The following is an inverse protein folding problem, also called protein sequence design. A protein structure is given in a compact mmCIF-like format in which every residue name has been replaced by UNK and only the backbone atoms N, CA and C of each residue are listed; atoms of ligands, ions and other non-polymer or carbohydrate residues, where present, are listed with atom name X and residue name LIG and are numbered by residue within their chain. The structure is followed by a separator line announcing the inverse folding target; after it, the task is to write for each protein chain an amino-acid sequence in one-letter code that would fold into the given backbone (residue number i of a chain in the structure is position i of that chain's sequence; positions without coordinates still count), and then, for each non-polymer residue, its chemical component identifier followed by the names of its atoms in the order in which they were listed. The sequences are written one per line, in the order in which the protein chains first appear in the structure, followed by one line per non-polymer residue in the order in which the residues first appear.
data_IF_715945297095
#
_entry.id   IF_715945297095
#
_cell.length_a   1.000
_cell.length_b   1.000
_cell.length_c   1.000
_cell.angle_alpha   90.00
_cell.angle_beta   90.00
_cell.angle_gamma   90.00
#
_symmetry.space_group_name_H-M   'P 1'
#
loop_
_entity.id
_entity.type
_entity.pdbx_description
1 polymer ?
#
# COMPACT_ATOMS: atom_id res chain seq x y z
N UNK A 1 2.38 0.47 8.01
CA UNK A 1 1.09 0.98 7.89
C UNK A 1 0.06 1.29 8.91
N UNK A 2 -0.81 2.53 9.62
CA UNK A 2 -1.37 2.65 10.57
C UNK A 2 -2.79 2.88 9.22
N UNK A 3 -4.43 2.25 10.13
CA UNK A 3 -5.80 2.57 9.91
C UNK A 3 -5.92 3.82 10.99
N UNK A 4 -6.56 4.78 9.52
CA UNK A 4 -7.49 5.80 10.26
C UNK A 4 -8.93 5.46 9.70
N UNK A 5 -10.16 5.98 9.98
CA UNK A 5 -11.45 5.52 9.74
C UNK A 5 -12.27 6.83 9.48
N UNK A 6 -12.96 6.66 7.95
CA UNK A 6 -13.92 7.73 7.82
C UNK A 6 -14.79 8.00 8.84
N UNK A 7 -16.08 9.06 8.64
CA UNK A 7 -17.42 8.87 9.24
C UNK A 7 -18.70 7.94 9.10
N UNK A 8 -17.97 7.24 8.35
CA UNK A 8 -19.31 6.39 7.52
C UNK A 8 -18.49 4.45 8.00
N UNK A 9 -17.34 4.61 8.36
CA UNK A 9 -16.66 3.63 9.05
C UNK A 9 -15.72 2.75 7.54
N UNK A 10 -15.48 3.74 6.53
CA UNK A 10 -14.53 3.18 5.75
C UNK A 10 -12.52 3.45 6.27
N UNK A 11 -11.86 2.31 5.91
CA UNK A 11 -10.57 2.60 6.43
C UNK A 11 -10.42 3.64 5.04
N UNK A 12 -9.10 4.36 5.82
CA UNK A 12 -8.23 5.45 5.47
C UNK A 12 -6.96 4.42 5.83
N UNK A 13 -6.16 3.88 4.89
CA UNK A 13 -4.58 3.23 5.64
C UNK A 13 -4.01 4.46 5.42
N UNK A 14 -3.05 4.88 6.18
CA UNK A 14 -1.91 5.97 6.49
C UNK A 14 -0.78 4.68 5.97
N UNK A 15 -0.04 5.42 5.11
CA UNK A 15 0.92 5.02 4.82
C UNK A 15 2.47 5.20 5.09
N UNK A 16 2.84 4.53 5.28
CA UNK A 16 4.64 4.88 6.00
C UNK A 16 5.41 4.61 5.12
N UNK A 17 7.03 4.95 5.29
CA UNK A 17 8.28 4.04 4.44
C UNK A 17 8.37 2.61 5.36
N UNK A 18 8.70 1.83 4.10
CA UNK A 18 8.78 1.06 4.16
C UNK A 18 7.07 -0.06 3.74
N UNK A 19 6.46 0.52 3.70
CA UNK A 19 4.85 -0.31 3.43
C UNK A 19 5.27 -0.71 1.70
N UNK A 20 4.33 -1.43 1.49
CA UNK A 20 4.26 -2.16 -0.17
C UNK A 20 2.81 -1.84 -0.53
N UNK A 21 3.28 -0.95 -1.37
CA UNK A 21 1.79 -0.61 -2.41
C UNK A 21 1.53 -1.07 -4.05
N UNK A 22 0.58 -1.05 -4.01
CA UNK A 22 0.44 -1.19 -6.08
C UNK A 22 -0.02 -0.08 -6.60
N UNK A 23 0.27 0.23 -7.46
CA UNK A 23 -0.38 1.24 -8.35
C UNK A 23 -1.62 0.79 -9.10
N UNK A 24 -2.45 2.07 -8.90
CA UNK A 24 -3.95 1.51 -9.60
C UNK A 24 -4.13 2.42 -10.76
N UNK A 25 -2.82 3.56 -11.46
CA UNK A 25 -2.82 4.59 -12.33
C UNK A 25 -1.51 4.30 -12.80
N UNK A 26 -1.33 4.15 -13.91
CA UNK A 26 0.02 4.15 -14.29
C UNK A 26 0.45 5.66 -14.39
N UNK A 27 1.83 6.01 -14.73
CA UNK A 27 2.51 7.79 -14.52
C UNK A 27 1.60 8.22 -16.16
N UNK A 28 1.24 9.29 -15.57
CA UNK A 28 1.08 9.94 -16.86
C UNK A 28 2.42 10.60 -17.99
N UNK A 29 1.74 10.47 -18.82
CA UNK A 29 2.84 10.94 -20.14
C UNK A 29 3.09 9.91 -21.18
N UNK A 30 3.84 10.65 -22.63
CA UNK A 30 4.18 9.84 -23.60
C UNK A 30 5.11 8.64 -22.94
N UNK A 31 6.04 8.23 -22.52
CA UNK A 31 6.74 7.40 -21.87
C UNK A 31 6.64 6.99 -20.64
N UNK A 32 5.92 6.63 -19.66
CA UNK A 32 5.47 6.20 -18.69
C UNK A 32 6.40 4.75 -18.00
N UNK A 33 7.14 5.43 -17.20
CA UNK A 33 8.31 4.52 -16.37
C UNK A 33 7.59 3.45 -15.15
N UNK A 34 5.71 3.53 -15.20
CA UNK A 34 5.59 2.65 -14.23
C UNK A 34 3.97 2.75 -14.74
N UNK A 35 3.36 1.71 -14.77
CA UNK A 35 2.06 1.20 -15.56
C UNK A 35 1.37 0.61 -13.67
N UNK A 36 -0.29 0.43 -14.05
CA UNK A 36 -1.34 -0.47 -13.37
C UNK A 36 -0.85 -1.13 -12.83
N UNK A 37 -1.03 -1.79 -11.81
CA UNK A 37 -0.96 -3.43 -11.37
C UNK A 37 0.68 -3.52 -10.92
N UNK A 38 1.86 -2.27 -11.42
CA UNK A 38 3.19 -2.28 -10.82
C UNK A 38 3.16 -2.28 -9.34
N UNK A 39 4.31 -2.66 -8.73
CA UNK A 39 4.03 -2.69 -7.24
C UNK A 39 5.45 -2.62 -6.61
N UNK A 40 5.51 -2.07 -5.51
CA UNK A 40 6.88 -1.70 -4.79
C UNK A 40 6.64 -1.49 -3.22
N UNK A 41 8.05 -0.83 -2.87
CA UNK A 41 7.98 -0.44 -1.61
C UNK A 41 8.37 1.50 -1.51
N UNK A 42 7.39 1.69 -0.53
CA UNK A 42 7.45 3.17 -0.56
C UNK A 42 9.31 3.51 0.36
N UNK A 43 10.17 4.36 -0.32
CA UNK A 43 10.80 4.87 -0.13
C UNK A 43 11.05 6.12 0.37
N UNK A 44 10.56 7.07 0.17
CA UNK A 44 10.07 8.28 1.08
C UNK A 44 8.73 8.78 0.89
N UNK A 45 8.20 9.69 1.77
CA UNK A 45 6.75 10.45 1.44
C UNK A 45 7.58 12.02 1.71
N UNK A 46 6.95 12.74 0.71
CA UNK A 46 7.08 13.85 0.61
C UNK A 46 6.47 14.76 1.30
N UNK A 47 7.05 15.96 1.72
CA UNK A 47 6.22 17.07 2.70
C UNK A 47 4.58 16.99 1.90
N UNK A 48 4.40 17.04 0.73
CA UNK A 48 3.19 17.07 0.02
C UNK A 48 2.42 15.74 -0.03
N UNK A 49 3.10 14.43 0.47
CA UNK A 49 2.07 13.13 0.88
C UNK A 49 2.17 12.66 -0.48
N UNK A 50 2.81 12.97 -1.02
CA UNK A 50 3.40 12.23 -2.37
C UNK A 50 4.25 11.20 -2.51
N UNK A 51 4.42 10.29 -2.82
CA UNK A 51 5.47 8.94 -2.58
C UNK A 51 6.06 8.60 -3.65
N UNK A 52 7.47 8.61 -3.19
CA UNK A 52 8.39 8.07 -4.01
C UNK A 52 8.93 6.21 -3.90
N UNK A 53 8.40 5.62 -4.76
CA UNK A 53 8.34 4.00 -4.56
C UNK A 53 9.60 3.16 -5.51
N UNK A 54 10.04 2.41 -4.45
CA UNK A 54 11.00 1.46 -5.54
C UNK A 54 10.37 0.33 -6.12
N UNK A 55 10.13 -0.09 -7.25
CA UNK A 55 9.06 -1.01 -8.19
C UNK A 55 10.07 -2.12 -7.80
N UNK A 56 9.31 -3.40 -7.47
CA UNK A 56 9.83 -4.63 -7.02
C UNK A 56 9.93 -5.18 -8.46
N UNK A 57 11.46 -5.71 -8.88
CA UNK A 57 11.67 -6.15 -9.97
C UNK A 57 10.76 -7.86 -10.40
N UNK A 58 10.22 -8.41 -9.67
CA UNK A 58 9.61 -9.17 -10.21
C UNK A 58 7.84 -8.22 -10.44
N UNK A 59 7.60 -7.39 -10.03
CA UNK A 59 6.20 -7.29 -10.87
C UNK A 59 6.48 -6.70 -12.28
N UNK A 60 7.80 -6.75 -12.60
CA UNK A 60 8.37 -6.08 -13.99
C UNK A 60 9.21 -7.45 -15.29
N UNK A 61 8.99 -7.25 -16.49
CA UNK A 61 9.21 -8.17 -17.61
C UNK A 61 10.36 -8.65 -17.23
N UNK A 62 11.21 -10.05 -17.34
CA UNK A 62 12.02 -10.52 -17.05
C UNK A 62 13.72 -9.54 -17.58
N UNK A 63 14.23 -9.52 -16.71
CA UNK A 63 15.36 -8.41 -17.11
C UNK A 63 15.32 -7.11 -16.94
N UNK A 64 14.05 -6.26 -16.52
CA UNK A 64 13.88 -5.48 -16.81
C UNK A 64 14.62 -5.07 -14.78
N UNK A 65 15.56 -3.71 -14.90
CA UNK A 65 15.72 -3.47 -13.79
C UNK A 65 15.07 -2.86 -12.78
N UNK A 66 15.48 -3.14 -11.21
CA UNK A 66 14.42 -2.24 -9.92
C UNK A 66 14.79 -0.59 -10.82
N UNK A 67 13.70 -0.22 -10.26
CA UNK A 67 13.12 0.95 -10.73
C UNK A 67 12.27 1.73 -9.60
N UNK A 68 12.96 3.28 -9.49
CA UNK A 68 12.13 4.16 -8.54
C UNK A 68 11.01 5.16 -9.41
N UNK A 69 10.35 5.22 -9.08
CA UNK A 69 9.15 6.06 -9.74
C UNK A 69 9.20 7.34 -8.04
N UNK A 70 8.69 8.40 -8.29
CA UNK A 70 8.86 9.78 -8.14
C UNK A 70 7.59 10.11 -7.76
N UNK A 71 7.01 11.07 -6.65
CA UNK A 71 5.84 12.07 -7.01
C UNK A 71 4.64 11.22 -7.09
N UNK A 72 4.38 9.85 -6.82
CA UNK A 72 3.16 9.59 -6.76
C UNK A 72 2.37 9.75 -5.72
N UNK A 73 0.80 10.12 -6.22
CA UNK A 73 -0.21 10.57 -5.82
C UNK A 73 -0.62 9.19 -4.45
N UNK A 74 -1.11 9.78 -3.39
CA UNK A 74 -1.25 8.68 -2.60
C UNK A 74 -2.68 7.53 -3.35
N UNK A 75 -3.93 8.57 -3.72
CA UNK A 75 -4.94 8.31 -4.54
C UNK A 75 -4.56 7.78 -5.49
N UNK A 76 -3.25 7.27 -5.95
CA UNK A 76 -2.79 6.71 -7.13
C UNK A 76 -1.93 5.26 -6.99
N UNK A 77 -2.16 4.55 -5.67
CA UNK A 77 -1.69 3.69 -4.79
C UNK A 77 -3.06 3.00 -3.98
N UNK A 78 -2.74 1.74 -4.02
CA UNK A 78 -3.67 0.87 -2.61
C UNK A 78 -2.47 -0.18 -2.31
N UNK A 79 -2.65 0.08 -0.41
CA UNK A 79 -1.44 -0.56 0.45
C UNK A 79 -1.66 -2.61 -0.21
N UNK A 80 -0.71 -3.44 -0.63
CA UNK A 80 -0.61 -4.47 -0.89
C UNK A 80 0.33 -5.13 0.21
N UNK A 81 0.35 -6.67 -0.41
CA UNK A 81 1.14 -8.00 0.37
C UNK A 81 2.39 -7.95 -0.65
N UNK A 82 3.16 -8.77 -0.18
CA UNK A 82 3.92 -9.12 -0.61
C UNK A 82 4.51 -9.74 -2.27
N UNK A 83 3.26 -9.78 -2.56
CA UNK A 83 2.76 -10.97 -3.90
C UNK A 83 1.99 -9.28 -4.68
N UNK A 84 2.04 -8.43 -4.08
CA UNK A 84 1.89 -7.50 -4.94
C UNK A 84 -0.28 -7.32 -5.08
N UNK A 85 -0.83 -8.20 -3.97
CA UNK A 85 -1.89 -8.25 -4.03
C UNK A 85 -2.34 -7.58 -3.38
N UNK A 86 -3.48 -6.61 -3.43
CA UNK A 86 -3.93 -5.58 -2.95
C UNK A 86 -5.01 -5.81 -1.45
N UNK A 87 -4.58 -5.49 -0.36
CA UNK A 87 -4.98 -5.46 0.93
C UNK A 87 -6.41 -5.14 0.95
N UNK A 88 -7.02 -6.25 2.25
CA UNK A 88 -8.42 -5.86 2.37
C UNK A 88 -8.73 -5.52 3.77
N UNK A 89 -8.52 -4.31 3.81
CA UNK A 89 -8.62 -3.41 4.91
C UNK A 89 -10.19 -3.41 5.32
N UNK A 90 -10.08 -3.78 6.92
CA UNK A 90 -11.09 -3.58 7.59
C UNK A 90 -12.49 -2.32 7.75
N UNK A 91 -13.41 -2.86 8.21
CA UNK A 91 -14.24 -1.34 8.07
C UNK A 91 -13.91 -1.04 9.65
N UNK A 92 -14.22 0.20 10.28
CA UNK A 92 -14.11 0.36 11.91
C UNK A 92 -15.48 -0.82 12.75
N UNK A 93 -16.28 -0.98 12.27
CA UNK A 93 -16.70 -2.12 13.09
C UNK A 93 -16.37 -3.53 13.20
N UNK A 94 -15.65 -3.69 11.77
CA UNK A 94 -14.91 -5.12 11.65
C UNK A 94 -13.43 -4.82 12.90
N UNK A 95 -13.08 -3.89 12.28
CA UNK A 95 -11.58 -3.63 13.50
C UNK A 95 -11.97 -3.45 15.27
N UNK A 96 -13.19 -2.91 14.96
CA UNK A 96 -13.12 -2.96 17.12
C UNK A 96 -13.97 -4.19 17.36
N UNK A 97 -14.44 -5.14 16.45
CA UNK A 97 -14.85 -6.28 16.96
C UNK A 97 -13.76 -6.84 17.28
N UNK A 98 -12.39 -6.84 16.31
CA UNK A 98 -11.29 -8.17 16.60
C UNK A 98 -10.62 -7.34 17.51
N UNK A 99 -10.34 -6.37 17.62
CA UNK A 99 -9.49 -5.84 18.73
C UNK A 99 -10.69 -5.94 20.00
N UNK A 100 -11.98 -5.96 20.12
CA UNK A 100 -12.43 -6.50 21.41
C UNK A 100 -12.20 -7.43 22.05
N UNK A 101 -11.93 -8.67 20.94
CA UNK A 101 -11.73 -10.10 20.76
C UNK A 101 -10.54 -10.44 21.10
N UNK A 102 -9.52 -9.78 20.98
CA UNK A 102 -8.02 -9.88 20.96
C UNK A 102 -7.58 -10.16 19.63
N UNK A 103 -7.91 -9.59 18.77
CA UNK A 103 -7.41 -9.51 17.05
C UNK A 103 -6.41 -8.55 17.13
N UNK A 104 -5.46 -8.88 16.46
CA UNK A 104 -4.10 -7.90 16.56
C UNK A 104 -3.25 -7.90 17.51
N UNK A 105 -3.97 -8.19 18.93
CA UNK A 105 -2.95 -8.25 20.26
C UNK A 105 -2.10 -9.74 19.96
N UNK A 106 -1.98 -10.63 19.22
CA UNK A 106 -0.94 -11.40 18.72
C UNK A 106 -0.74 -11.89 17.92
N UNK A 107 -1.40 -11.99 18.19
CA UNK A 107 -1.51 -12.41 17.10
C UNK A 107 -1.40 -12.79 16.35
N UNK A 108 -1.26 -13.33 16.07
CA UNK A 108 -1.40 -13.79 16.13
C UNK A 108 -1.25 -14.02 15.08
N UNK A 109 -1.84 -14.00 15.35
CA UNK A 109 -1.20 -13.29 14.95
C UNK A 109 -1.37 -13.14 13.96
N UNK A 110 -1.89 -12.87 14.22
CA UNK A 110 -2.00 -12.49 13.80
C UNK A 110 -2.24 -11.76 13.83
N UNK A 111 -2.51 -11.81 13.72
CA UNK A 111 -2.41 -11.09 13.64
C UNK A 111 -2.44 -11.04 12.63
N UNK A 112 -3.07 -11.45 13.10
CA UNK A 112 -3.56 -11.06 12.34
C UNK A 112 -2.98 -10.73 12.15
N UNK A 113 -3.66 -11.13 11.62
CA UNK A 113 -3.33 -10.91 11.75
C UNK A 113 -2.56 -10.51 11.01
N UNK A 114 -3.16 -10.73 11.19
CA UNK A 114 -2.72 -10.13 10.79
C UNK A 114 -2.28 -10.19 10.02
#
# INVERSE_FOLDING_TARGET
MKLDFRADGRPIPILEVGDLVRLTRGEAGPAPTAQAGEWGKIRRITERGALDIVLAGYSRPRGVALSMVSDIPVTNVVPCDHRGVALELPTWSNWRKGKANGFGSRNKGAEPAP
#
